data_IF_026795308962
#
_entry.id   IF_026795308962
#
_cell.length_a   1.000
_cell.length_b   1.000
_cell.length_c   1.000
_cell.angle_alpha   90.00
_cell.angle_beta   90.00
_cell.angle_gamma   90.00
#
_symmetry.space_group_name_H-M   'P 1'
#
loop_
_entity.id
_entity.type
_entity.pdbx_description
1 polymer ?
#
# COMPACT_ATOMS: atom_id res chain seq x y z
N UNK A 1 24.27 -20.26 -23.88
CA UNK A 1 23.50 -19.26 -24.92
C UNK A 1 21.81 -18.75 -24.59
N UNK A 2 21.39 -19.23 -23.51
CA UNK A 2 20.09 -19.11 -23.36
C UNK A 2 20.09 -17.48 -22.57
N UNK A 3 20.36 -17.33 -21.47
CA UNK A 3 21.00 -15.86 -20.61
C UNK A 3 20.89 -14.77 -21.57
N UNK A 4 21.90 -15.26 -22.77
CA UNK A 4 21.50 -14.21 -23.84
C UNK A 4 20.67 -13.90 -24.49
N UNK A 5 19.56 -14.98 -24.67
CA UNK A 5 18.20 -14.70 -25.33
C UNK A 5 17.52 -13.51 -24.38
N UNK A 6 17.51 -13.91 -23.13
CA UNK A 6 16.65 -13.07 -22.17
C UNK A 6 16.92 -11.30 -21.38
N UNK A 7 18.62 -11.34 -22.00
CA UNK A 7 19.40 -10.51 -21.94
C UNK A 7 19.11 -9.68 -23.28
N UNK A 8 18.62 -9.72 -24.22
CA UNK A 8 18.36 -9.33 -25.58
C UNK A 8 17.01 -8.91 -25.54
N UNK A 9 15.91 -9.84 -25.03
CA UNK A 9 14.18 -9.38 -24.86
C UNK A 9 14.57 -8.36 -23.50
N UNK A 10 15.17 -8.27 -22.44
CA UNK A 10 15.52 -6.81 -21.79
C UNK A 10 15.70 -6.11 -22.50
N UNK A 11 16.63 -5.74 -23.20
CA UNK A 11 17.38 -4.86 -23.78
C UNK A 11 16.49 -4.33 -24.78
N UNK A 12 15.46 -4.79 -25.47
CA UNK A 12 14.63 -4.56 -26.61
C UNK A 12 13.12 -4.46 -25.61
N UNK A 13 13.06 -4.48 -24.67
CA UNK A 13 12.03 -4.14 -23.70
C UNK A 13 12.49 -2.80 -23.37
N UNK A 14 13.44 -2.62 -22.65
CA UNK A 14 14.21 -1.25 -22.26
C UNK A 14 14.39 -0.07 -24.01
N UNK A 15 14.11 -0.79 -24.79
CA UNK A 15 14.15 0.28 -25.71
C UNK A 15 12.28 0.71 -26.38
N UNK A 16 11.57 -0.05 -26.64
CA UNK A 16 10.06 0.28 -26.23
C UNK A 16 9.19 0.64 -25.46
N UNK A 17 9.63 0.29 -23.91
CA UNK A 17 8.92 0.82 -23.07
C UNK A 17 9.50 1.89 -21.97
N UNK A 18 9.02 2.67 -21.44
CA UNK A 18 9.45 3.55 -20.12
C UNK A 18 10.14 2.92 -19.57
N UNK A 19 10.81 3.62 -18.22
CA UNK A 19 11.72 3.25 -17.30
C UNK A 19 11.02 2.42 -16.16
N UNK A 20 9.59 3.00 -16.49
CA UNK A 20 8.74 2.78 -15.36
C UNK A 20 8.41 1.53 -15.29
N UNK A 21 7.80 1.16 -16.73
CA UNK A 21 6.93 0.25 -17.43
C UNK A 21 7.79 -1.01 -17.16
N UNK A 22 9.00 -0.57 -17.61
CA UNK A 22 10.41 -1.58 -17.44
C UNK A 22 10.69 -2.35 -16.24
N UNK A 23 11.10 -1.65 -15.34
CA UNK A 23 10.85 -2.21 -13.77
C UNK A 23 9.79 -2.65 -12.86
N UNK A 24 8.71 -2.36 -13.52
CA UNK A 24 7.40 -2.95 -13.19
C UNK A 24 7.05 -4.20 -13.25
N UNK A 25 6.88 -4.22 -14.84
CA UNK A 25 6.68 -5.60 -15.42
C UNK A 25 7.93 -6.54 -15.77
N UNK A 26 9.04 -5.90 -16.47
CA UNK A 26 9.73 -6.77 -16.95
C UNK A 26 11.06 -7.08 -16.06
N UNK A 27 10.95 -6.22 -15.46
CA UNK A 27 12.70 -6.64 -14.04
C UNK A 27 12.10 -7.41 -13.12
N UNK A 28 10.87 -7.72 -12.65
CA UNK A 28 11.02 -9.04 -11.48
C UNK A 28 10.62 -10.27 -12.54
N UNK A 29 10.65 -9.99 -13.47
CA UNK A 29 10.82 -11.89 -14.05
C UNK A 29 11.86 -12.33 -14.31
N UNK A 30 11.75 -13.60 -13.90
CA UNK A 30 13.26 -14.29 -13.93
C UNK A 30 13.17 -15.62 -14.50
N UNK A 31 14.11 -15.52 -16.14
CA UNK A 31 13.88 -17.04 -16.44
C UNK A 31 14.59 -17.84 -16.21
N UNK A 32 14.21 -18.77 -16.52
CA UNK A 32 14.51 -20.50 -16.08
C UNK A 32 14.16 -20.86 -17.49
N UNK A 33 15.72 -21.96 -17.66
CA UNK A 33 15.87 -23.02 -19.23
C UNK A 33 15.83 -24.03 -18.29
N UNK A 34 15.33 -25.12 -19.15
CA UNK A 34 14.95 -26.59 -18.66
C UNK A 34 15.60 -27.51 -19.71
N UNK A 35 16.11 -26.51 -21.20
CA UNK A 35 17.14 -27.48 -21.84
C UNK A 35 15.88 -27.93 -23.02
N UNK A 36 14.62 -28.24 -23.10
CA UNK A 36 13.67 -28.33 -23.82
C UNK A 36 12.70 -27.44 -23.71
N UNK A 37 12.04 -26.30 -23.06
CA UNK A 37 11.49 -25.69 -22.50
C UNK A 37 12.29 -23.90 -22.16
N UNK A 38 11.55 -22.90 -22.34
CA UNK A 38 11.54 -21.92 -21.75
C UNK A 38 10.83 -21.23 -21.08
N UNK A 39 11.29 -20.76 -19.71
CA UNK A 39 9.79 -20.86 -18.08
C UNK A 39 10.42 -19.09 -18.14
N UNK A 40 8.98 -18.54 -18.44
CA UNK A 40 9.50 -17.09 -17.58
C UNK A 40 8.67 -17.13 -16.52
N UNK A 41 9.00 -17.06 -15.09
CA UNK A 41 8.27 -16.98 -13.96
C UNK A 41 8.30 -15.42 -13.39
N UNK A 42 7.12 -15.15 -12.96
CA UNK A 42 6.63 -14.29 -12.91
C UNK A 42 6.40 -14.44 -11.07
N UNK A 43 6.46 -13.08 -10.08
CA UNK A 43 6.44 -12.78 -9.18
C UNK A 43 4.84 -13.21 -8.30
N UNK A 44 3.98 -13.30 -9.06
CA UNK A 44 2.41 -13.32 -9.29
C UNK A 44 1.97 -13.50 -9.96
N UNK A 45 0.96 -14.27 -10.15
CA UNK A 45 -0.48 -14.42 -11.17
C UNK A 45 -1.20 -13.15 -12.20
N UNK A 46 -0.99 -12.05 -11.49
CA UNK A 46 -1.16 -10.55 -12.31
C UNK A 46 0.06 -9.86 -13.01
N UNK A 47 1.15 -10.31 -12.46
CA UNK A 47 2.26 -10.24 -13.41
C UNK A 47 2.47 -11.22 -14.69
N UNK A 48 2.18 -12.01 -14.27
CA UNK A 48 2.09 -13.36 -15.15
C UNK A 48 1.19 -13.11 -16.87
N UNK A 49 -0.28 -12.86 -15.84
CA UNK A 49 -1.42 -12.22 -16.71
C UNK A 49 -0.86 -11.37 -17.75
N UNK A 50 -0.51 -10.80 -16.96
CA UNK A 50 -0.67 -8.88 -18.09
C UNK A 50 0.62 -8.93 -18.71
N UNK A 51 1.86 -10.05 -18.75
CA UNK A 51 3.13 -10.13 -18.87
C UNK A 51 2.59 -10.97 -20.91
N UNK A 52 1.79 -11.90 -20.18
CA UNK A 52 1.09 -13.03 -21.33
C UNK A 52 0.21 -12.31 -22.17
N UNK A 53 -0.24 -11.39 -21.51
CA UNK A 53 -1.77 -10.85 -22.74
C UNK A 53 -0.92 -9.96 -23.43
N UNK A 54 0.32 -9.07 -22.91
CA UNK A 54 0.86 -7.81 -23.74
C UNK A 54 1.83 -8.28 -24.45
N UNK A 55 3.10 -9.04 -23.98
CA UNK A 55 4.02 -9.22 -24.81
C UNK A 55 4.46 -10.78 -25.06
N UNK A 56 3.60 -11.68 -24.74
CA UNK A 56 3.39 -13.17 -25.30
C UNK A 56 4.04 -13.41 -27.04
N UNK A 57 3.32 -12.52 -27.69
CA UNK A 57 3.67 -12.33 -29.37
C UNK A 57 4.73 -11.71 -29.48
N UNK A 58 5.13 -10.78 -28.54
CA UNK A 58 6.57 -10.62 -28.71
C UNK A 58 8.20 -11.22 -28.64
N UNK A 59 7.46 -11.81 -27.72
CA UNK A 59 8.81 -12.91 -26.96
C UNK A 59 8.58 -13.83 -27.92
N UNK A 60 7.69 -14.69 -28.58
CA UNK A 60 7.59 -15.52 -29.21
C UNK A 60 8.45 -15.27 -30.65
N UNK A 61 8.28 -13.75 -30.89
CA UNK A 61 8.39 -13.75 -32.36
C UNK A 61 9.91 -13.79 -32.42
N UNK A 62 10.47 -12.85 -30.93
CA UNK A 62 12.34 -12.82 -30.48
C UNK A 62 12.52 -14.07 -30.09
N UNK A 63 12.29 -15.36 -29.88
CA UNK A 63 12.54 -16.68 -29.77
C UNK A 63 12.70 -17.17 -30.84
N UNK A 64 11.48 -17.18 -31.77
CA UNK A 64 11.81 -17.93 -33.12
C UNK A 64 12.84 -17.11 -34.41
N UNK A 65 13.11 -15.74 -33.80
CA UNK A 65 14.63 -14.86 -34.40
C UNK A 65 15.70 -15.55 -33.82
N UNK A 66 15.47 -15.56 -32.59
CA UNK A 66 16.84 -16.02 -31.88
C UNK A 66 16.94 -17.75 -32.20
N UNK A 67 16.18 -18.56 -31.76
CA UNK A 67 16.67 -19.77 -31.41
C UNK A 67 16.68 -20.90 -33.01
N UNK A 68 16.57 -20.12 -33.98
CA UNK A 68 15.91 -20.50 -35.66
C UNK A 68 15.54 -22.21 -35.50
N UNK A 69 15.00 -22.20 -34.20
CA UNK A 69 14.05 -23.84 -34.11
C UNK A 69 12.74 -23.06 -33.03
N UNK A 70 11.37 -23.81 -33.37
CA UNK A 70 10.75 -23.38 -32.40
C UNK A 70 10.81 -24.22 -30.84
N UNK A 71 10.86 -23.13 -30.04
CA UNK A 71 10.87 -23.04 -28.69
C UNK A 71 9.51 -22.88 -27.85
N UNK A 72 9.19 -23.69 -26.88
CA UNK A 72 7.83 -23.16 -26.45
C UNK A 72 8.48 -22.53 -24.76
N UNK A 73 7.56 -21.53 -25.02
CA UNK A 73 7.74 -20.42 -23.84
C UNK A 73 6.46 -20.91 -23.31
N UNK A 74 6.87 -21.21 -21.77
CA UNK A 74 5.73 -21.51 -20.69
C UNK A 74 5.82 -19.95 -19.44
N UNK A 75 4.74 -19.79 -19.15
CA UNK A 75 4.56 -18.81 -18.25
C UNK A 75 4.19 -19.15 -16.74
N UNK A 76 5.02 -19.15 -15.80
CA UNK A 76 4.66 -20.07 -14.50
C UNK A 76 5.17 -18.98 -13.26
N UNK A 77 4.38 -19.11 -12.09
CA UNK A 77 5.10 -18.25 -10.98
C UNK A 77 5.70 -18.90 -10.37
N UNK A 78 7.47 -18.06 -10.26
CA UNK A 78 8.28 -18.21 -9.99
C UNK A 78 8.45 -18.74 -8.27
N UNK A 79 8.72 -19.73 -7.75
CA UNK A 79 9.24 -20.45 -6.49
C UNK A 79 10.57 -20.45 -6.18
N UNK A 80 11.06 -19.83 -5.17
CA UNK A 80 12.62 -19.33 -4.71
C UNK A 80 12.97 -21.14 -4.70
N UNK A 81 14.45 -21.21 -5.47
CA UNK A 81 14.90 -22.38 -5.04
C UNK A 81 15.32 -23.10 -4.00
N UNK A 82 15.06 -24.32 -3.16
CA UNK A 82 15.36 -24.54 -2.46
C UNK A 82 16.19 -26.09 -2.70
N UNK A 83 17.60 -25.48 -2.35
CA UNK A 83 18.51 -26.36 -2.30
C UNK A 83 17.79 -28.13 -1.85
N UNK A 84 18.55 -28.86 -2.77
CA UNK A 84 18.05 -30.74 -1.92
C UNK A 84 18.43 -31.27 -1.28
N UNK A 85 17.82 -31.25 -0.67
CA UNK A 85 18.27 -32.69 0.30
C UNK A 85 17.50 -34.47 -0.09
N UNK A 86 18.37 -35.00 -0.45
CA UNK A 86 18.13 -36.32 -0.72
C UNK A 86 17.19 -37.42 -0.05
N UNK A 87 16.61 -37.96 -0.50
CA UNK A 87 15.86 -39.33 -0.36
C UNK A 87 15.44 -39.69 0.38
N UNK A 88 13.69 -40.04 0.32
CA UNK A 88 13.50 -41.39 0.63
C UNK A 88 11.81 -41.90 -0.36
N UNK A 89 11.60 -42.95 -1.00
CA UNK A 89 10.73 -43.32 -1.68
C UNK A 89 9.99 -43.95 -0.86
N UNK A 90 8.52 -43.88 -1.23
CA UNK A 90 7.24 -44.62 -1.45
C UNK A 90 6.21 -44.23 -1.38
N UNK A 91 4.64 -44.52 -1.81
CA UNK A 91 3.92 -44.67 -2.86
C UNK A 91 2.72 -43.98 -3.41
N UNK A 92 2.51 -43.44 -4.46
CA UNK A 92 1.38 -42.98 -5.18
C UNK A 92 -0.27 -42.92 -4.60
N UNK A 93 -0.23 -42.30 -3.58
CA UNK A 93 -1.99 -41.87 -4.24
C UNK A 93 -2.22 -41.07 -4.66
N UNK A 94 -3.51 -40.93 -4.83
CA UNK A 94 -4.15 -40.30 -6.03
C UNK A 94 -4.20 -38.32 -5.18
N UNK A 95 -4.29 -37.18 -6.03
CA UNK A 95 -4.69 -35.96 -5.68
C UNK A 95 -6.06 -35.63 -5.59
N UNK A 96 -6.44 -35.73 -4.13
CA UNK A 96 -7.54 -35.53 -3.48
C UNK A 96 -7.49 -33.83 -3.69
N UNK A 97 -8.52 -33.40 -4.21
CA UNK A 97 -9.30 -32.03 -4.48
C UNK A 97 -8.99 -31.81 -2.82
N UNK A 98 -8.26 -30.32 -2.54
CA UNK A 98 -8.88 -29.91 -1.19
C UNK A 98 -10.03 -29.32 -0.93
N UNK A 99 -10.46 -30.40 -0.01
CA UNK A 99 -12.31 -29.35 0.67
C UNK A 99 -11.74 -28.35 1.75
N UNK A 100 -12.76 -27.59 0.90
CA UNK A 100 -12.57 -26.22 2.21
C UNK A 100 -12.05 -26.27 3.66
N UNK A 101 -11.30 -26.18 3.82
CA UNK A 101 -10.71 -26.11 5.51
C UNK A 101 -12.26 -25.48 5.88
N UNK A 102 -12.57 -26.35 7.36
CA UNK A 102 -13.71 -26.37 8.10
C UNK A 102 -13.28 -25.03 8.59
N UNK A 103 -13.99 -24.02 9.02
CA UNK A 103 -13.95 -22.46 9.20
C UNK A 103 -14.41 -22.93 10.77
N UNK A 104 -13.01 -22.48 11.41
CA UNK A 104 -12.92 -21.95 12.94
C UNK A 104 -14.38 -21.32 13.64
N UNK A 105 -15.09 -21.86 14.17
CA UNK A 105 -15.84 -21.33 15.04
C UNK A 105 -15.92 -19.86 15.47
N UNK A 106 -15.46 -18.80 14.91
CA UNK A 106 -15.65 -17.68 15.25
C UNK A 106 -14.07 -16.92 14.66
N UNK A 107 -13.49 -17.36 13.99
CA UNK A 107 -12.57 -16.65 13.27
C UNK A 107 -13.25 -15.25 12.46
N UNK A 108 -12.64 -14.32 12.52
CA UNK A 108 -13.66 -13.35 12.02
C UNK A 108 -12.18 -12.48 10.82
N UNK A 109 -11.69 -13.59 10.31
CA UNK A 109 -10.52 -13.48 8.86
C UNK A 109 -11.15 -13.23 7.93
N UNK A 110 -11.51 -12.26 6.23
CA UNK A 110 -11.68 -12.34 5.26
C UNK A 110 -10.94 -12.75 4.74
N UNK A 111 -11.17 -14.73 4.32
CA UNK A 111 -10.83 -15.21 3.05
C UNK A 111 -9.87 -14.65 1.94
N UNK A 112 -10.45 -13.45 1.32
CA UNK A 112 -10.19 -12.81 0.15
C UNK A 112 -8.81 -11.67 0.66
N UNK A 113 -8.57 -11.27 1.93
CA UNK A 113 -7.42 -10.98 2.27
C UNK A 113 -6.17 -11.87 1.96
N UNK A 114 -5.58 -11.88 0.82
CA UNK A 114 -3.89 -12.77 0.45
C UNK A 114 -3.22 -12.54 0.24
N UNK A 115 -1.77 -12.33 0.21
CA UNK A 115 -1.21 -12.02 -0.28
C UNK A 115 -0.79 -11.73 -2.32
N UNK A 116 -1.55 -12.87 -2.23
CA UNK A 116 -1.96 -12.45 -3.93
C UNK A 116 -2.86 -11.80 -4.37
N UNK A 117 -3.73 -11.04 -3.64
CA UNK A 117 -4.30 -9.86 -3.66
C UNK A 117 -4.18 -8.56 -3.47
N UNK A 118 -3.07 -8.61 -2.56
CA UNK A 118 -2.26 -7.51 -2.13
C UNK A 118 -1.37 -7.12 -3.18
N UNK A 119 -1.87 -5.84 -3.62
CA UNK A 119 -0.72 -5.23 -4.97
C UNK A 119 0.22 -4.65 -3.74
N UNK A 120 1.39 -5.26 -4.66
CA UNK A 120 3.25 -4.35 -4.01
C UNK A 120 3.56 -3.66 -4.80
N UNK A 121 4.20 -2.90 -4.06
CA UNK A 121 4.89 -1.39 -4.35
C UNK A 121 5.99 -0.88 -3.89
N UNK A 122 6.53 0.07 -3.90
CA UNK A 122 7.58 0.71 -3.16
C UNK A 122 7.18 0.85 -1.76
N UNK A 123 5.83 1.64 -1.33
CA UNK A 123 5.01 2.30 -0.58
C UNK A 123 5.23 0.92 0.56
N UNK A 124 5.14 -0.12 0.03
CA UNK A 124 4.87 -1.09 1.40
C UNK A 124 5.00 -2.91 0.70
N UNK A 125 6.61 -2.78 0.14
CA UNK A 125 7.18 -3.36 -0.24
C UNK A 125 7.73 -4.15 0.98
N UNK A 126 8.70 -3.64 2.23
CA UNK A 126 9.31 -4.07 3.10
C UNK A 126 7.86 -4.65 4.19
N UNK A 127 7.13 -3.84 4.42
CA UNK A 127 5.85 -4.52 5.41
C UNK A 127 5.44 -5.86 4.67
N UNK A 128 5.00 -5.85 3.15
CA UNK A 128 5.03 -7.31 2.66
C UNK A 128 5.77 -8.39 2.45
N UNK A 129 7.01 -7.90 2.75
CA UNK A 129 8.35 -8.83 2.91
C UNK A 129 8.50 -9.10 4.02
N UNK A 130 8.07 -8.59 5.22
CA UNK A 130 8.05 -8.50 6.94
C UNK A 130 6.97 -9.98 7.07
N UNK A 131 5.73 -9.52 6.42
CA UNK A 131 4.66 -10.07 6.73
C UNK A 131 4.78 -11.72 6.37
N UNK A 132 5.28 -11.98 4.85
CA UNK A 132 5.72 -13.26 4.28
C UNK A 132 6.25 -14.04 4.80
N UNK A 133 7.37 -13.24 5.84
CA UNK A 133 8.00 -14.33 6.25
C UNK A 133 7.99 -14.69 7.97
N UNK A 134 6.96 -13.75 8.36
CA UNK A 134 6.27 -14.26 9.57
C UNK A 134 4.92 -15.40 9.21
N UNK A 135 4.64 -15.24 8.28
CA UNK A 135 3.15 -16.31 7.98
C UNK A 135 4.17 -17.35 7.66
N UNK A 136 5.38 -17.42 7.22
CA UNK A 136 5.74 -18.92 6.59
C UNK A 136 6.83 -19.21 8.06
N UNK A 137 7.42 -18.80 9.41
CA UNK A 137 8.04 -18.99 10.36
C UNK A 137 7.55 -18.02 11.70
N UNK A 138 5.93 -18.33 12.07
CA UNK A 138 5.39 -17.51 13.09
C UNK A 138 6.75 -18.06 14.78
N UNK A 139 6.54 -17.02 15.16
CA UNK A 139 7.16 -16.77 16.55
C UNK A 139 8.69 -17.22 16.62
N UNK A 140 9.41 -16.99 15.07
CA UNK A 140 10.85 -17.50 15.13
C UNK A 140 11.64 -16.28 14.11
N UNK A 141 10.56 -15.21 13.44
CA UNK A 141 11.46 -14.39 12.69
C UNK A 141 11.58 -12.89 13.29
N UNK A 142 10.38 -12.06 13.58
CA UNK A 142 10.32 -10.73 13.97
C UNK A 142 8.78 -10.60 14.90
N UNK A 143 9.18 -10.65 16.33
CA UNK A 143 7.90 -10.78 17.23
C UNK A 143 8.11 -9.87 18.12
N UNK A 144 7.08 -8.46 18.60
CA UNK A 144 6.07 -8.61 16.93
C UNK A 144 6.41 -7.86 16.17
N UNK A 145 5.43 -8.25 15.15
CA UNK A 145 5.44 -7.20 13.85
C UNK A 145 4.49 -6.22 14.11
N UNK A 146 5.54 -5.24 13.85
CA UNK A 146 4.40 -3.86 14.24
C UNK A 146 4.03 -3.11 12.69
N UNK A 147 2.92 -2.96 12.14
CA UNK A 147 2.73 -2.30 10.73
C UNK A 147 2.13 -1.01 11.02
N UNK A 148 2.63 0.33 10.69
CA UNK A 148 2.29 1.07 10.85
C UNK A 148 2.22 2.39 9.49
N UNK A 149 1.04 3.17 9.37
CA UNK A 149 0.45 4.11 8.49
C UNK A 149 -0.82 4.73 8.64
N UNK A 150 -0.80 5.68 7.61
CA UNK A 150 -1.99 6.26 7.61
C UNK A 150 -3.33 5.15 7.24
N UNK A 151 -4.39 5.91 7.47
CA UNK A 151 -6.00 4.71 7.40
C UNK A 151 -6.26 4.61 6.28
N UNK A 152 -6.55 3.51 5.72
CA UNK A 152 -7.01 2.65 4.91
C UNK A 152 -5.95 2.55 3.23
N UNK A 153 -4.57 2.89 3.68
CA UNK A 153 -3.46 1.98 3.24
C UNK A 153 -3.13 0.48 3.53
N UNK A 154 -4.20 -0.72 3.37
CA UNK A 154 -4.10 -1.99 3.53
C UNK A 154 -3.40 -2.53 4.48
N UNK A 155 -3.42 -2.02 5.62
CA UNK A 155 -2.48 -2.23 7.28
C UNK A 155 -3.14 -3.97 7.78
N UNK A 156 -4.60 -3.62 7.63
CA UNK A 156 -5.75 -5.03 7.76
C UNK A 156 -5.80 -5.83 7.05
N UNK A 157 -5.66 -5.83 5.41
CA UNK A 157 -4.99 -6.69 4.59
C UNK A 157 -3.96 -7.53 4.69
N UNK A 158 -2.63 -6.97 4.94
CA UNK A 158 -1.58 -7.81 5.38
C UNK A 158 -1.47 -8.17 6.57
N UNK A 159 -2.07 -7.86 7.54
CA UNK A 159 -2.76 -8.49 8.95
C UNK A 159 -3.16 -9.84 8.65
N UNK A 160 -4.72 -10.11 7.67
CA UNK A 160 -5.18 -11.09 7.73
C UNK A 160 -4.53 -11.78 6.41
N UNK A 161 -4.38 -11.62 5.88
CA UNK A 161 -3.20 -12.17 5.03
C UNK A 161 -2.13 -13.19 5.59
N UNK A 162 -1.35 -12.60 6.57
CA UNK A 162 -1.07 -13.31 7.31
C UNK A 162 -1.56 -14.46 7.92
N UNK A 163 -2.73 -14.23 8.33
CA UNK A 163 -4.07 -15.07 9.22
C UNK A 163 -3.82 -16.13 8.31
N UNK A 164 -4.59 -15.67 6.89
CA UNK A 164 -4.81 -16.55 5.92
C UNK A 164 -3.62 -17.74 5.74
N UNK A 165 -2.71 -17.37 5.11
CA UNK A 165 -1.38 -17.83 4.89
C UNK A 165 -1.13 -19.12 6.58
N UNK A 166 -0.86 -18.57 7.33
CA UNK A 166 -0.87 -19.53 8.64
C UNK A 166 -1.36 -20.75 8.66
N UNK A 167 -2.83 -20.62 8.57
CA UNK A 167 -4.01 -21.25 8.26
C UNK A 167 -4.10 -22.49 7.06
N UNK A 168 -3.36 -21.75 6.09
CA UNK A 168 -3.50 -22.57 4.69
C UNK A 168 -2.00 -23.55 5.27
N UNK A 169 -1.01 -23.15 5.50
CA UNK A 169 -0.19 -23.97 6.32
C UNK A 169 -0.34 -25.31 7.24
N UNK A 170 -1.20 -24.14 8.31
CA UNK A 170 -1.51 -25.33 9.55
C UNK A 170 -3.01 -25.17 9.89
N UNK A 171 -3.70 -25.64 9.38
CA UNK A 171 -5.21 -25.69 10.03
C UNK A 171 -5.18 -25.77 11.50
N UNK A 172 -4.52 -26.27 11.68
CA UNK A 172 -4.72 -27.00 13.24
C UNK A 172 -4.09 -25.44 13.88
N UNK A 173 -3.37 -24.09 13.64
CA UNK A 173 -3.38 -23.08 14.42
C UNK A 173 -4.25 -22.13 14.63
N UNK A 174 -3.95 -22.15 16.16
CA UNK A 174 -5.15 -21.27 16.87
C UNK A 174 -5.11 -19.83 17.15
N UNK A 175 -5.58 -19.45 15.88
CA UNK A 175 -5.09 -17.75 15.76
C UNK A 175 -6.40 -16.90 16.04
N UNK A 176 -6.12 -15.66 16.55
CA UNK A 176 -7.50 -14.90 16.66
C UNK A 176 -7.11 -13.12 15.65
N UNK A 177 -7.55 -12.57 15.70
CA UNK A 177 -7.73 -11.85 14.65
C UNK A 177 -9.01 -10.95 15.54
N UNK A 178 -8.58 -9.91 16.22
CA UNK A 178 -9.41 -8.97 16.96
C UNK A 178 -9.19 -7.40 16.25
N UNK A 179 -10.12 -6.31 16.39
CA UNK A 179 -9.91 -5.12 16.70
C UNK A 179 -10.01 -4.78 17.97
N UNK A 180 -8.89 -3.47 18.02
CA UNK A 180 -8.34 -3.46 19.28
C UNK A 180 -9.60 -2.88 20.52
N UNK A 181 -10.72 -2.51 19.72
CA UNK A 181 -11.89 -2.00 20.01
C UNK A 181 -12.93 -3.12 21.29
N UNK A 182 -13.09 -4.45 19.81
CA UNK A 182 -13.19 -5.91 20.68
C UNK A 182 -12.76 -6.01 21.79
N UNK A 183 -11.24 -6.20 21.61
CA UNK A 183 -10.70 -6.32 22.75
C UNK A 183 -10.63 -5.64 24.67
N UNK A 184 -11.18 -4.30 24.40
CA UNK A 184 -11.35 -3.77 25.50
C UNK A 184 -13.02 -3.94 26.05
N UNK A 185 -13.93 -4.35 24.53
CA UNK A 185 -15.07 -5.05 24.76
C UNK A 185 -14.79 -6.55 25.44
N UNK A 186 -14.58 -7.66 25.32
CA UNK A 186 -13.91 -8.48 25.70
C UNK A 186 -13.35 -8.37 27.23
N UNK A 187 -12.66 -7.52 27.63
CA UNK A 187 -12.04 -7.37 28.98
C UNK A 187 -12.70 -7.10 29.83
N UNK A 188 -13.85 -5.90 29.37
CA UNK A 188 -15.03 -5.44 30.18
C UNK A 188 -15.88 -6.59 30.17
N UNK A 189 -16.39 -7.01 29.33
CA UNK A 189 -17.26 -8.29 29.74
C UNK A 189 -16.89 -9.19 30.45
N UNK A 190 -15.76 -9.36 30.50
CA UNK A 190 -14.70 -10.59 31.52
C UNK A 190 -14.88 -10.00 32.82
N UNK A 191 -14.47 -8.62 33.10
CA UNK A 191 -14.27 -8.22 34.50
C UNK A 191 -16.07 -8.15 35.14
N UNK A 192 -17.12 -7.64 34.55
CA UNK A 192 -18.34 -7.75 34.77
C UNK A 192 -18.60 -8.96 35.53
N UNK A 193 -18.53 -10.44 34.46
CA UNK A 193 -18.20 -11.22 34.80
C UNK A 193 -18.14 -12.16 35.41
N UNK A 194 -16.96 -11.88 36.09
CA UNK A 194 -15.74 -12.43 36.94
C UNK A 194 -15.23 -13.88 36.46
N UNK A 195 -15.21 -13.45 35.08
CA UNK A 195 -14.42 -14.77 33.88
C UNK A 195 -13.13 -14.16 33.00
N UNK A 196 -12.41 -13.63 34.47
CA UNK A 196 -10.93 -13.20 33.65
C UNK A 196 -9.69 -13.59 33.18
N UNK A 197 -9.66 -15.05 34.24
CA UNK A 197 -9.01 -16.41 34.18
C UNK A 197 -8.98 -17.01 32.69
N UNK A 198 -10.86 -17.09 32.51
CA UNK A 198 -11.22 -17.55 31.07
C UNK A 198 -10.73 -16.93 29.79
N UNK A 199 -10.29 -15.57 30.22
CA UNK A 199 -10.51 -14.64 29.12
C UNK A 199 -9.01 -14.83 28.58
N UNK A 200 -8.14 -14.63 29.66
CA UNK A 200 -6.32 -14.97 30.19
C UNK A 200 -6.43 -16.17 28.92
N UNK A 201 -6.84 -17.40 29.98
CA UNK A 201 -6.81 -18.82 28.86
C UNK A 201 -6.86 -18.77 27.42
N UNK A 202 -8.01 -17.73 26.77
CA UNK A 202 -8.33 -18.42 25.45
C UNK A 202 -6.99 -17.49 24.87
N UNK A 203 -6.27 -16.24 25.59
CA UNK A 203 -5.81 -15.46 24.79
C UNK A 203 -4.75 -16.14 24.65
N UNK A 204 -3.75 -16.68 25.65
CA UNK A 204 -2.42 -16.89 26.42
C UNK A 204 -2.24 -18.31 25.34
N UNK A 205 -4.03 -18.92 24.99
CA UNK A 205 -3.41 -20.36 24.42
C UNK A 205 -3.28 -20.56 23.05
N UNK A 206 -3.12 -19.15 22.21
CA UNK A 206 -3.24 -18.63 20.83
C UNK A 206 -1.78 -18.93 20.44
N UNK A 207 -1.71 -19.59 19.11
CA UNK A 207 -0.56 -19.86 18.34
C UNK A 207 -0.03 -18.23 17.58
N UNK A 208 -1.27 -17.66 16.93
CA UNK A 208 -0.93 -15.94 16.19
C UNK A 208 -1.92 -15.47 16.63
N UNK A 209 -1.83 -13.66 17.22
CA UNK A 209 -2.69 -12.86 17.84
C UNK A 209 -2.49 -11.77 16.47
N UNK A 210 -3.42 -11.19 16.43
CA UNK A 210 -3.72 -10.74 15.35
C UNK A 210 -4.20 -9.24 15.51
N UNK A 211 -3.69 -8.28 15.53
CA UNK A 211 -4.44 -7.13 16.57
C UNK A 211 -4.46 -5.86 15.47
N UNK A 212 -5.97 -5.39 15.22
CA UNK A 212 -5.79 -4.61 14.55
C UNK A 212 -5.83 -3.13 14.90
N UNK A 213 -5.64 -1.92 14.72
CA UNK A 213 -5.80 -0.55 14.88
C UNK A 213 -5.50 -0.83 16.81
N UNK A 214 -4.20 -0.96 17.70
CA UNK A 214 -4.03 -0.85 18.67
C UNK A 214 -4.04 0.76 18.82
N UNK A 215 -4.14 1.78 18.69
CA UNK A 215 -4.33 2.78 19.17
C UNK A 215 -5.64 2.90 19.63
N UNK A 216 -6.65 1.96 19.58
CA UNK A 216 -8.10 2.17 20.32
C UNK A 216 -7.77 2.06 22.00
N UNK A 217 -6.91 1.41 22.34
CA UNK A 217 -6.39 1.16 23.42
C UNK A 217 -5.81 2.28 24.31
N UNK A 218 -5.81 2.93 23.76
CA UNK A 218 -5.14 4.73 24.07
C UNK A 218 -6.14 5.09 25.59
N UNK A 219 -5.85 5.50 26.35
CA UNK A 219 -6.59 5.71 27.46
C UNK A 219 -7.69 5.10 28.39
N UNK A 220 -7.06 3.89 28.06
CA UNK A 220 -7.93 2.41 28.86
C UNK A 220 -7.08 1.58 29.49
N UNK A 221 -6.67 2.20 30.81
CA UNK A 221 -5.36 1.83 31.54
C UNK A 221 -5.37 0.38 32.19
N UNK A 222 -6.81 -0.21 32.59
CA UNK A 222 -7.22 -1.45 32.49
C UNK A 222 -6.25 -2.65 31.60
N UNK A 223 -7.45 -1.95 30.27
CA UNK A 223 -7.10 -3.00 29.64
C UNK A 223 -5.91 -2.71 28.72
N UNK A 224 -5.23 -1.90 28.96
CA UNK A 224 -3.45 -1.64 28.57
C UNK A 224 -2.87 -2.87 29.39
N UNK A 225 -3.12 -2.41 30.34
CA UNK A 225 -2.76 -3.75 31.79
C UNK A 225 -2.24 -5.11 31.47
N UNK A 226 -4.11 -5.36 31.14
CA UNK A 226 -4.02 -7.08 31.10
C UNK A 226 -3.58 -7.25 29.19
N UNK A 227 -3.76 -6.18 28.75
CA UNK A 227 -3.27 -6.54 27.37
C UNK A 227 -1.31 -6.80 27.65
N UNK A 228 -0.87 -6.20 28.17
CA UNK A 228 0.49 -6.53 28.41
C UNK A 228 0.84 -7.60 29.37
N UNK A 229 -0.06 -8.17 30.13
CA UNK A 229 0.55 -9.62 30.40
C UNK A 229 -0.25 -10.86 29.33
N UNK A 230 -1.27 -10.81 28.65
CA UNK A 230 -1.24 -11.51 27.63
C UNK A 230 -0.43 -11.67 26.55
N UNK A 231 0.27 -10.25 26.33
CA UNK A 231 1.48 -9.83 25.65
C UNK A 231 2.58 -10.55 25.41
N UNK A 232 3.41 -10.20 26.81
CA UNK A 232 4.49 -10.46 27.69
C UNK A 232 4.06 -12.36 27.57
N UNK A 233 2.92 -13.10 27.86
CA UNK A 233 2.75 -14.16 28.10
C UNK A 233 3.33 -15.11 26.20
N UNK A 234 2.40 -14.55 25.74
CA UNK A 234 2.62 -15.15 24.16
C UNK A 234 3.70 -14.68 23.56
N UNK A 235 4.85 -13.69 23.78
CA UNK A 235 6.04 -13.52 23.76
C UNK A 235 7.27 -14.59 23.92
N UNK A 236 6.48 -14.78 25.62
CA UNK A 236 7.66 -15.61 26.54
C UNK A 236 7.48 -17.24 25.86
N UNK A 237 5.80 -17.58 25.14
CA UNK A 237 6.28 -18.60 24.80
C UNK A 237 6.60 -18.83 23.17
N UNK A 238 7.50 -17.69 22.45
CA UNK A 238 7.18 -17.63 21.30
C UNK A 238 5.90 -17.66 20.15
N UNK A 239 4.60 -17.36 20.83
CA UNK A 239 4.00 -17.53 20.26
C UNK A 239 3.74 -16.06 19.23
N UNK A 240 3.60 -15.75 18.04
CA UNK A 240 3.04 -14.59 17.28
C UNK A 240 2.50 -13.54 17.78
N UNK A 241 2.68 -12.56 17.86
CA UNK A 241 1.98 -11.26 17.44
C UNK A 241 1.74 -10.59 16.22
N UNK A 242 1.10 -9.37 15.90
CA UNK A 242 0.98 -8.86 14.38
C UNK A 242 0.28 -7.61 15.05
N UNK A 243 1.15 -6.48 15.05
CA UNK A 243 -0.05 -5.26 15.44
C UNK A 243 0.03 -4.33 14.66
N UNK A 244 -1.26 -3.78 14.26
CA UNK A 244 -1.43 -2.54 13.36
C UNK A 244 -1.81 -1.39 14.00
N UNK A 245 -1.16 0.04 13.54
CA UNK A 245 -1.43 1.09 13.88
C UNK A 245 -1.47 2.34 13.05
N UNK A 246 -2.30 3.54 13.17
CA UNK A 246 -2.33 4.73 11.98
C UNK A 246 -0.87 5.22 12.48
N UNK A 247 0.30 5.31 13.41
CA UNK A 247 1.02 6.09 14.07
C UNK A 247 2.32 5.68 13.99
N UNK A 248 3.13 5.81 14.57
CA UNK A 248 4.69 5.18 14.50
C UNK A 248 4.41 5.01 16.39
N UNK A 249 5.00 3.61 16.90
CA UNK A 249 4.68 3.03 18.45
C UNK A 249 4.35 4.41 19.27
N UNK A 250 5.94 5.10 19.03
CA UNK A 250 6.33 6.26 20.11
C UNK A 250 5.27 7.13 20.17
N UNK A 251 4.91 7.79 19.03
CA UNK A 251 3.55 8.61 18.82
C UNK A 251 2.34 8.28 19.34
N UNK A 252 2.12 6.87 19.58
CA UNK A 252 0.65 6.89 20.36
C UNK A 252 0.12 7.55 21.66
N UNK A 253 -0.28 8.70 21.57
CA UNK A 253 -0.81 9.53 22.88
C UNK A 253 -1.67 8.84 23.97
N UNK A 254 -1.56 8.49 25.09
CA UNK A 254 -2.31 7.65 25.89
C UNK A 254 -2.17 6.38 26.05
N UNK A 255 -0.93 5.96 25.10
CA UNK A 255 -0.75 4.11 25.42
C UNK A 255 0.68 4.27 26.49
N UNK A 256 0.62 3.39 27.18
CA UNK A 256 1.25 2.95 28.58
C UNK A 256 3.13 3.09 27.92
N UNK A 257 3.58 3.68 28.31
CA UNK A 257 5.52 3.20 27.95
C UNK A 257 5.88 2.18 27.94
N UNK A 258 5.52 1.42 28.45
CA UNK A 258 5.91 -0.10 29.07
C UNK A 258 5.62 -1.33 27.57
N UNK A 259 3.94 -0.81 27.09
CA UNK A 259 3.95 -1.31 25.48
C UNK A 259 4.47 -0.60 24.66
N UNK A 260 4.75 0.88 24.62
CA UNK A 260 5.25 1.49 23.05
C UNK A 260 6.53 0.69 23.26
N UNK A 261 7.65 0.32 24.46
CA UNK A 261 8.88 -0.12 24.28
C UNK A 261 8.66 -1.38 23.58
N UNK A 262 7.56 -2.31 24.64
CA UNK A 262 7.83 -3.52 23.81
C UNK A 262 7.58 -3.89 22.46
N UNK A 263 6.39 -3.07 22.29
CA UNK A 263 6.06 -2.71 20.02
C UNK A 263 7.36 -2.26 19.80
N UNK A 264 7.98 -1.71 20.02
CA UNK A 264 9.55 -1.21 19.33
C UNK A 264 10.88 -2.06 19.41
N UNK A 265 10.80 -3.30 20.17
CA UNK A 265 11.44 -3.96 20.58
C UNK A 265 11.63 -5.04 19.33
N UNK A 266 10.63 -5.46 18.70
CA UNK A 266 10.40 -6.32 17.32
C UNK A 266 10.42 -5.52 16.46
N UNK A 267 9.76 -6.16 14.78
CA UNK A 267 9.87 -5.02 13.67
C UNK A 267 8.69 -4.42 13.35
N UNK A 268 9.11 -3.25 13.39
CA UNK A 268 8.18 -1.90 13.08
C UNK A 268 8.60 -1.55 11.52
N UNK A 269 7.55 -1.64 11.09
CA UNK A 269 7.56 -1.47 9.38
C UNK A 269 6.71 -0.30 8.94
N UNK A 270 6.90 0.87 8.10
CA UNK A 270 5.86 1.86 7.39
C UNK A 270 4.92 1.54 6.14
N UNK A 271 3.72 1.38 6.21
CA UNK A 271 3.07 1.59 5.03
C UNK A 271 2.52 2.77 4.18
N UNK A 272 3.44 3.35 3.83
CA UNK A 272 3.61 4.43 2.95
C UNK A 272 2.36 4.49 1.97
N UNK A 273 1.95 6.28 1.90
CA UNK A 273 0.35 6.15 0.76
C UNK A 273 1.14 5.63 -0.63
N UNK A 274 0.30 4.95 -1.40
CA UNK A 274 0.71 4.48 -2.64
C UNK A 274 0.99 5.78 -3.62
N UNK A 275 2.31 5.47 -4.95
CA UNK A 275 2.03 5.99 -5.35
C UNK A 275 1.48 5.99 -7.29
N UNK A 276 1.48 7.01 -7.80
CA UNK A 276 0.02 7.34 -8.87
C UNK A 276 0.27 5.44 -9.76
N UNK A 277 1.46 5.20 -9.98
CA UNK A 277 1.38 3.67 -10.73
C UNK A 277 0.91 2.73 -9.52
N UNK A 278 1.05 2.44 -8.90
CA UNK A 278 0.64 2.00 -8.14
C UNK A 278 -0.93 1.80 -7.15
N UNK A 279 -1.42 3.24 -7.45
CA UNK A 279 -2.67 3.17 -7.31
C UNK A 279 -3.03 2.50 -8.61
N UNK A 280 -3.31 3.04 -9.60
CA UNK A 280 -3.46 2.47 -11.29
C UNK A 280 -3.49 0.94 -10.79
N UNK A 281 -2.50 0.07 -10.57
CA UNK A 281 -2.29 -1.37 -10.62
C UNK A 281 -3.56 -1.71 -9.52
N UNK A 282 -3.32 -1.17 -8.18
CA UNK A 282 -4.51 -0.93 -7.27
C UNK A 282 -6.22 -1.55 -7.98
N UNK A 283 -5.95 -0.40 -8.66
CA UNK A 283 -7.26 -0.13 -9.51
C UNK A 283 -7.86 -1.35 -10.29
N UNK A 284 -6.89 -1.71 -11.52
CA UNK A 284 -6.87 -2.56 -12.32
C UNK A 284 -7.04 -3.71 -11.21
N UNK A 285 -6.31 -4.47 -10.31
CA UNK A 285 -6.57 -5.50 -9.71
C UNK A 285 -7.63 -5.72 -9.48
N UNK A 286 -8.05 -4.63 -8.50
CA UNK A 286 -9.70 -4.27 -8.31
C UNK A 286 -10.58 -4.58 -9.26
N UNK A 287 -10.66 -3.77 -9.75
CA UNK A 287 -11.91 -4.19 -11.28
C UNK A 287 -11.94 -5.70 -11.86
N UNK A 288 -10.52 -6.20 -11.76
CA UNK A 288 -10.39 -7.45 -12.25
C UNK A 288 -10.87 -8.66 -11.23
N UNK A 289 -10.60 -8.63 -9.76
CA UNK A 289 -11.71 -8.84 -8.86
C UNK A 289 -12.88 -8.77 -9.02
N UNK A 290 -13.46 -7.86 -9.26
CA UNK A 290 -15.44 -7.50 -9.38
C UNK A 290 -15.73 -8.11 -10.88
N UNK A 291 -14.87 -8.52 -11.88
CA UNK A 291 -14.95 -9.15 -12.98
C UNK A 291 -15.07 -7.59 -13.91
N UNK A 292 -14.89 -6.74 -13.76
CA UNK A 292 -14.70 -5.75 -14.99
C UNK A 292 -13.91 -5.06 -15.21
N UNK A 293 -14.03 -5.17 -16.51
CA UNK A 293 -13.18 -4.35 -17.45
C UNK A 293 -12.68 -2.43 -17.50
N UNK A 294 -11.96 -2.46 -16.88
CA UNK A 294 -10.79 -1.54 -16.79
C UNK A 294 -10.33 -0.62 -17.57
N UNK A 295 -10.37 0.10 -18.49
CA UNK A 295 -9.03 0.68 -19.01
C UNK A 295 -8.17 1.58 -18.68
N UNK A 296 -7.17 0.96 -18.67
CA UNK A 296 -5.73 1.80 -18.16
C UNK A 296 -5.44 2.98 -18.17
N UNK A 297 -6.47 3.89 -19.21
CA UNK A 297 -6.66 5.60 -19.41
C UNK A 297 -7.58 5.74 -18.65
N UNK A 298 -8.59 5.12 -17.95
CA UNK A 298 -10.04 5.58 -17.09
C UNK A 298 -8.90 5.19 -15.47
N UNK A 299 -8.36 4.28 -15.65
CA UNK A 299 -7.79 3.92 -14.12
C UNK A 299 -6.71 4.85 -13.69
N UNK A 300 -5.73 5.30 -14.83
CA UNK A 300 -5.02 6.62 -14.66
C UNK A 300 -5.80 7.61 -14.51
N UNK A 301 -6.90 8.10 -14.79
CA UNK A 301 -7.22 9.08 -14.74
C UNK A 301 -8.60 8.67 -12.90
N UNK A 302 -8.85 7.87 -12.83
CA UNK A 302 -9.45 8.28 -11.22
C UNK A 302 -8.10 7.72 -10.52
N UNK A 303 -7.34 7.13 -10.53
CA UNK A 303 -5.78 6.98 -9.52
C UNK A 303 -5.20 8.95 -9.29
N UNK A 304 -5.41 9.73 -10.49
CA UNK A 304 -5.36 10.69 -10.29
C UNK A 304 -5.91 12.04 -9.56
N UNK A 305 -7.13 11.38 -9.60
CA UNK A 305 -8.04 12.26 -8.88
C UNK A 305 -8.27 12.29 -7.31
N UNK A 306 -8.00 10.59 -7.16
CA UNK A 306 -8.35 10.10 -5.91
C UNK A 306 -6.47 9.96 -5.58
N UNK A 307 -6.12 10.68 -4.36
CA UNK A 307 -4.55 10.76 -3.88
C UNK A 307 -4.18 10.42 -2.65
N UNK A 308 -5.39 10.36 -1.59
CA UNK A 308 -5.65 10.28 -0.04
C UNK A 308 -5.23 8.66 0.32
N UNK A 309 -6.03 7.61 -0.30
CA UNK A 309 -5.82 6.11 0.30
C UNK A 309 -6.39 5.76 -0.89
N UNK A 310 -6.31 4.31 -0.10
CA UNK A 310 -6.73 2.76 -0.69
C UNK A 310 -7.77 2.89 -0.64
N UNK A 311 -8.53 2.88 -0.03
CA UNK A 311 -9.82 3.03 1.13
C UNK A 311 -11.03 3.78 -0.38
N UNK A 312 -10.63 4.81 -0.53
CA UNK A 312 -11.16 6.16 -1.14
C UNK A 312 -11.62 5.56 -2.83
N UNK A 313 -9.70 5.00 -2.63
CA UNK A 313 -9.50 4.91 -4.37
C UNK A 313 -10.76 3.70 -4.39
N UNK A 314 -10.46 2.44 -3.77
CA UNK A 314 -11.63 1.78 -3.89
C UNK A 314 -13.17 1.88 -3.74
N UNK A 315 -13.59 2.73 -3.18
CA UNK A 315 -15.06 3.41 -3.00
C UNK A 315 -14.99 4.19 -4.12
N UNK A 316 -14.11 4.97 -5.01
CA UNK A 316 -14.18 5.65 -6.47
C UNK A 316 -14.91 4.55 -7.34
N UNK A 317 -13.85 3.57 -7.26
CA UNK A 317 -13.85 2.59 -8.59
C UNK A 317 -15.12 1.51 -8.20
N UNK A 318 -15.80 1.51 -6.78
CA UNK A 318 -16.81 1.04 -7.13
C UNK A 318 -18.35 1.81 -7.13
N UNK A 319 -18.29 3.29 -6.97
CA UNK A 319 -19.36 4.07 -7.50
C UNK A 319 -19.14 4.27 -8.88
N UNK A 320 -17.82 4.00 -9.66
CA UNK A 320 -18.04 3.67 -11.18
C UNK A 320 -18.85 2.70 -11.74
N UNK A 321 -18.33 1.50 -11.12
CA UNK A 321 -18.66 0.51 -11.60
C UNK A 321 -20.22 0.73 -11.54
N UNK A 322 -20.87 0.91 -10.11
CA UNK A 322 -22.54 1.14 -9.91
C UNK A 322 -23.05 1.95 -10.95
N UNK A 323 -22.44 2.90 -11.25
CA UNK A 323 -22.79 4.01 -11.97
C UNK A 323 -22.99 3.25 -13.61
N UNK A 324 -21.85 2.94 -13.77
CA UNK A 324 -22.02 1.73 -15.13
C UNK A 324 -22.36 0.73 -15.48
N UNK A 325 -22.92 0.05 -14.36
CA UNK A 325 -24.32 -1.35 -14.45
C UNK A 325 -25.64 -0.47 -14.25
N UNK A 326 -25.85 0.49 -13.32
CA UNK A 326 -27.37 1.06 -13.27
C UNK A 326 -27.87 2.17 -14.74
N UNK A 327 -26.67 2.59 -15.58
CA UNK A 327 -27.08 3.00 -17.22
C UNK A 327 -26.51 2.40 -17.86
N UNK A 328 -26.12 0.90 -17.77
CA UNK A 328 -26.48 -0.27 -18.92
C UNK A 328 -24.92 0.27 -19.78
N UNK A 329 -23.81 1.33 -19.43
CA UNK A 329 -22.99 1.56 -20.07
C UNK A 329 -21.52 1.20 -19.96
N UNK A 330 -20.44 0.87 -20.84
CA UNK A 330 -19.29 0.25 -20.75
C UNK A 330 -18.66 1.34 -19.80
N UNK A 331 -17.53 1.38 -19.18
CA UNK A 331 -16.93 1.95 -18.42
C UNK A 331 -15.91 2.70 -19.21
N UNK A 332 -16.22 4.26 -19.55
CA UNK A 332 -15.50 5.26 -20.49
C UNK A 332 -14.74 6.29 -19.60
N UNK A 333 -13.95 7.10 -20.18
CA UNK A 333 -13.66 7.96 -19.62
C UNK A 333 -14.72 9.60 -19.35
N UNK A 334 -15.64 9.01 -20.45
CA UNK A 334 -17.05 10.65 -19.70
C UNK A 334 -18.02 9.74 -19.02
N UNK A 335 -18.03 8.49 -18.43
CA UNK A 335 -18.88 7.62 -17.79
C UNK A 335 -18.23 8.27 -16.33
N UNK A 336 -17.13 8.18 -16.09
CA UNK A 336 -16.41 7.96 -14.56
C UNK A 336 -15.83 9.88 -14.33
N UNK A 337 -16.35 10.54 -14.95
CA UNK A 337 -16.13 12.12 -14.96
C UNK A 337 -17.77 12.16 -14.27
N UNK A 338 -18.43 12.02 -15.09
CA UNK A 338 -19.90 12.36 -14.66
C UNK A 338 -20.04 11.34 -12.85
N UNK A 339 -19.82 10.14 -12.98
CA UNK A 339 -20.03 9.45 -11.62
C UNK A 339 -18.91 9.77 -10.47
N UNK A 340 -18.26 10.52 -11.08
CA UNK A 340 -16.97 11.14 -9.53
C UNK A 340 -17.30 12.55 -9.86
N UNK A 341 -18.04 13.57 -10.42
CA UNK A 341 -18.28 14.62 -10.49
C UNK A 341 -18.19 15.35 -9.47
N UNK A 342 -19.06 14.81 -7.93
CA UNK A 342 -18.84 15.03 -6.73
C UNK A 342 -18.05 15.42 -5.83
N UNK A 343 -16.95 13.93 -6.32
CA UNK A 343 -15.69 13.88 -5.41
C UNK A 343 -14.71 14.91 -6.26
N UNK A 344 -14.43 14.88 -7.77
CA UNK A 344 -13.72 16.05 -8.12
C UNK A 344 -13.76 17.21 -7.81
N UNK A 345 -14.89 17.57 -7.67
CA UNK A 345 -15.41 18.98 -7.22
C UNK A 345 -15.40 19.22 -5.77
N UNK A 346 -15.44 18.46 -4.89
CA UNK A 346 -14.58 18.57 -3.51
C UNK A 346 -13.18 18.59 -3.29
N UNK A 347 -12.73 17.70 -3.94
CA UNK A 347 -11.16 17.69 -4.27
C UNK A 347 -10.60 19.15 -4.90
N UNK A 348 -10.61 19.62 -5.97
CA UNK A 348 -10.76 21.10 -6.13
C UNK A 348 -11.21 22.17 -5.34
N UNK A 349 -11.90 22.00 -4.55
CA UNK A 349 -12.40 22.97 -3.36
C UNK A 349 -11.49 22.89 -2.13
N UNK A 350 -11.02 21.73 -1.79
CA UNK A 350 -10.12 21.91 -0.55
C UNK A 350 -8.75 22.43 -1.13
N UNK A 351 -7.95 22.38 -2.12
CA UNK A 351 -6.76 23.16 -3.08
C UNK A 351 -7.29 23.93 -3.28
N UNK A 352 -7.70 25.45 -2.83
CA UNK A 352 -8.00 26.82 -2.92
C UNK A 352 -6.71 27.59 -2.98
N UNK A 353 -6.45 28.50 -4.17
CA UNK A 353 -5.42 29.85 -3.85
C UNK A 353 -5.44 30.39 -1.82
N UNK A 354 -6.41 30.31 -1.77
CA UNK A 354 -6.42 31.27 -0.62
C UNK A 354 -6.32 30.20 0.28
N UNK A 355 -7.21 29.07 0.43
CA UNK A 355 -6.47 27.36 1.67
C UNK A 355 -5.03 27.42 1.27
N UNK A 356 -4.13 27.51 0.01
CA UNK A 356 -3.47 27.32 0.25
C UNK A 356 -1.83 28.76 0.83
N UNK A 357 -2.54 30.08 0.36
CA UNK A 357 -1.92 30.76 1.22
C UNK A 357 -2.31 31.21 2.28
N UNK A 358 -3.75 30.70 2.82
CA UNK A 358 -3.74 30.47 4.47
C UNK A 358 -2.80 29.36 5.36
N UNK A 359 -3.00 28.09 4.35
CA UNK A 359 -1.86 27.22 5.42
C UNK A 359 -0.45 27.66 4.69
N UNK A 360 -0.19 28.11 3.94
CA UNK A 360 1.19 28.47 3.96
C UNK A 360 1.53 30.03 4.95
N UNK A 361 0.88 30.62 5.45
CA UNK A 361 1.06 31.98 6.32
C UNK A 361 1.20 31.44 7.57
N UNK A 362 0.36 30.72 8.23
CA UNK A 362 -0.33 29.48 9.32
C UNK A 362 1.30 29.05 9.63
N UNK A 363 1.39 27.89 8.61
CA UNK A 363 2.86 27.41 8.54
C UNK A 363 3.98 27.89 9.11
N UNK A 364 4.28 29.55 8.48
CA UNK A 364 5.42 30.31 8.75
C UNK A 364 5.10 31.17 9.91
N UNK A 365 3.96 31.33 10.57
CA UNK A 365 3.42 32.22 11.64
C UNK A 365 3.55 33.58 10.64
N UNK A 366 3.42 34.12 9.68
CA UNK A 366 2.60 35.00 9.17
C UNK A 366 1.75 35.55 8.71
N UNK A 367 1.23 36.32 8.56
CA UNK A 367 -0.17 37.32 8.28
C UNK A 367 -0.82 36.67 6.83
N UNK A 368 -1.72 36.07 6.30
CA UNK A 368 -2.38 36.09 5.04
C UNK A 368 -1.77 37.52 4.28
N UNK A 369 -2.31 38.20 4.99
CA UNK A 369 -2.28 39.90 4.38
C UNK A 369 -0.78 40.25 3.75
N UNK A 370 0.63 39.60 4.26
CA UNK A 370 1.47 39.09 3.71
C UNK A 370 1.63 38.93 2.57
N UNK A 371 1.14 37.83 2.47
CA UNK A 371 1.23 36.95 0.75
C UNK A 371 1.26 38.05 -0.51
N UNK A 372 0.58 38.99 -0.34
CA UNK A 372 -0.25 39.73 -1.27
C UNK A 372 0.88 41.49 -1.28
N UNK A 373 2.01 41.50 -0.12
CA UNK A 373 2.54 42.37 -0.19
C UNK A 373 3.03 42.89 -0.64
N UNK A 374 3.72 43.95 -0.89
CA UNK A 374 4.63 44.37 -2.17
C UNK A 374 6.08 43.99 -1.18
N UNK A 375 5.98 43.74 -0.09
CA UNK A 375 7.61 43.61 0.40
C UNK A 375 8.38 42.65 -0.07
N UNK A 376 9.37 42.95 0.32
CA UNK A 376 10.40 42.07 -0.52
C UNK A 376 11.63 41.33 0.78
N UNK A 377 11.29 41.28 2.09
CA UNK A 377 12.20 40.72 2.84
C UNK A 377 12.08 39.22 2.58
N UNK A 378 13.16 38.16 2.96
CA UNK A 378 13.13 36.96 2.99
C UNK A 378 12.12 36.22 3.64
N UNK A 379 12.15 36.63 4.81
CA UNK A 379 10.79 36.01 5.43
C UNK A 379 9.62 36.12 5.21
N UNK A 380 9.52 37.04 4.21
CA UNK A 380 8.10 36.73 3.42
C UNK A 380 8.27 36.72 1.70
N UNK A 381 9.32 36.48 1.39
CA UNK A 381 9.57 36.56 0.05
C UNK A 381 9.57 34.19 -0.31
N UNK A 382 9.99 34.19 0.75
CA UNK A 382 9.88 32.59 0.67
C UNK A 382 8.99 31.95 0.92
N UNK A 383 8.18 32.27 1.99
CA UNK A 383 6.97 31.44 2.19
C UNK A 383 6.12 31.50 0.85
N UNK A 384 6.02 32.53 0.54
CA UNK A 384 5.24 33.55 -0.62
C UNK A 384 5.52 33.08 -2.12
N UNK A 385 7.18 32.74 -1.94
CA UNK A 385 7.29 31.70 -3.32
C UNK A 385 6.91 30.26 -2.86
N UNK A 386 6.90 29.46 -1.89
CA UNK A 386 6.36 28.17 -1.41
C UNK A 386 5.08 28.49 -2.33
N UNK A 387 4.61 29.10 -1.87
CA UNK A 387 2.39 29.18 -1.75
C UNK A 387 2.06 29.28 -3.19
N UNK A 388 3.54 29.87 -3.89
CA UNK A 388 3.17 30.21 -5.52
C UNK A 388 3.51 28.93 -6.31
N UNK A 389 4.72 28.04 -5.65
CA UNK A 389 4.67 26.96 -6.13
C UNK A 389 3.72 25.99 -5.86
N UNK A 390 3.54 25.43 -5.05
CA UNK A 390 2.41 24.87 -4.44
C UNK A 390 0.93 25.03 -4.96
N UNK A 391 0.72 26.74 -5.53
CA UNK A 391 -0.68 26.88 -6.02
C UNK A 391 -0.22 26.39 -7.54
N UNK A 392 0.63 26.45 -8.61
CA UNK A 392 0.88 25.94 -9.46
C UNK A 392 0.83 24.18 -9.46
N UNK A 393 1.68 23.73 -8.66
CA UNK A 393 1.02 22.46 -8.59
C UNK A 393 -0.05 21.54 -8.26
N UNK A 394 -0.90 22.20 -7.02
CA UNK A 394 -2.20 21.71 -6.78
C UNK A 394 -3.32 22.15 -7.19
N UNK A 395 -3.51 23.40 -8.35
CA UNK A 395 -3.97 24.21 -8.66
C UNK A 395 -4.37 23.43 -10.15
N UNK A 396 -5.30 23.92 -11.21
CA UNK A 396 -5.40 23.76 -12.70
C UNK A 396 -5.36 25.60 -12.84
N UNK A 397 -5.28 26.72 -11.95
CA UNK A 397 -5.21 28.12 -12.21
C UNK A 397 -3.70 28.22 -13.00
N UNK A 398 -4.02 29.08 -14.45
CA UNK A 398 -3.33 29.26 -15.18
C UNK A 398 -2.07 30.45 -14.42
N UNK A 399 -0.81 30.58 -14.80
CA UNK A 399 0.14 31.85 -13.88
C UNK A 399 0.12 32.69 -13.97
N UNK A 400 -1.05 33.36 -14.88
CA UNK A 400 -1.54 34.90 -14.55
C UNK A 400 -2.14 35.03 -13.57
N UNK A 401 -3.34 33.87 -13.54
CA UNK A 401 -4.49 33.90 -12.39
C UNK A 401 -3.68 33.80 -11.41
N UNK A 402 -2.82 32.89 -11.22
CA UNK A 402 -1.98 32.72 -9.96
C UNK A 402 -0.85 34.26 -9.13
N UNK A 403 -0.79 34.56 -10.13
CA UNK A 403 -0.14 36.04 -10.07
C UNK A 403 -0.85 36.93 -9.53
N UNK A 404 -2.34 36.78 -9.89
CA UNK A 404 -3.58 37.85 -9.65
C UNK A 404 -3.47 37.86 -8.28
N UNK A 405 -3.83 36.26 -7.82
CA UNK A 405 -3.93 35.96 -6.99
C UNK A 405 -2.97 36.36 -5.75
N UNK A 406 -1.97 36.71 -6.03
CA UNK A 406 -0.70 36.78 -5.36
C UNK A 406 -0.38 38.46 -5.18
N UNK A 407 -1.40 39.51 -5.20
CA UNK A 407 -1.54 40.77 -5.24
C UNK A 407 -0.95 41.54 -6.74
N UNK A 408 -1.64 40.77 -7.68
CA UNK A 408 -1.30 41.43 -9.49
C UNK A 408 -0.11 40.91 -9.45
N UNK A 409 0.57 39.91 -9.21
CA UNK A 409 2.26 39.70 -9.43
C UNK A 409 2.16 38.91 -11.01
N UNK A 410 3.10 39.94 -11.99
CA UNK A 410 3.38 39.27 -13.65
C UNK A 410 3.59 37.74 -13.45
N UNK A 411 3.19 36.97 -14.19
CA UNK A 411 3.33 35.56 -14.55
C UNK A 411 4.98 35.39 -14.48
N UNK A 412 5.62 36.02 -14.97
CA UNK A 412 7.19 36.08 -14.73
C UNK A 412 7.46 35.52 -13.40
N UNK A 413 6.93 36.27 -12.29
CA UNK A 413 7.38 36.22 -10.80
C UNK A 413 7.13 34.83 -10.31
N UNK A 414 6.21 34.13 -10.84
CA UNK A 414 5.08 32.98 -10.60
C UNK A 414 6.18 32.12 -11.46
N UNK A 415 6.79 31.89 -12.53
CA UNK A 415 7.92 31.04 -13.01
C UNK A 415 9.01 30.94 -12.36
N UNK A 416 9.32 32.19 -11.70
CA UNK A 416 10.45 32.60 -11.18
C UNK A 416 10.59 31.39 -9.78
N UNK A 417 9.38 32.09 -9.33
CA UNK A 417 9.27 31.59 -8.18
C UNK A 417 9.13 30.11 -7.63
N UNK A 418 8.73 29.28 -9.16
CA UNK A 418 8.60 27.90 -9.09
C UNK A 418 9.90 26.88 -9.09
N UNK A 419 10.95 27.67 -9.91
CA UNK A 419 12.25 27.48 -10.61
C UNK A 419 13.27 27.45 -9.12
N UNK A 420 13.00 28.88 -8.39
CA UNK A 420 13.73 28.97 -7.46
C UNK A 420 13.50 27.84 -6.34
N UNK A 421 11.90 27.62 -5.65
CA UNK A 421 11.51 26.41 -5.00
C UNK A 421 12.27 25.23 -5.38
N UNK A 422 12.15 24.90 -6.46
CA UNK A 422 12.51 23.27 -7.13
C UNK A 422 14.17 24.03 -6.76
N UNK A 423 14.66 24.64 -7.32
CA UNK A 423 16.30 24.62 -6.70
C UNK A 423 16.33 24.39 -5.30
N UNK A 424 15.62 24.89 -4.66
CA UNK A 424 15.79 25.00 -2.73
C UNK A 424 15.45 23.92 -2.18
N UNK A 425 14.53 23.17 -2.53
CA UNK A 425 14.54 21.72 -2.63
C UNK A 425 15.40 21.02 -2.44
N UNK A 426 16.21 21.04 -3.69
CA UNK A 426 17.80 20.12 -4.07
C UNK A 426 19.00 20.34 -3.07
N UNK A 427 18.71 22.01 -2.45
CA UNK A 427 20.09 22.58 -1.75
C UNK A 427 19.65 22.83 -0.60
N UNK A 428 18.69 22.90 -0.16
CA UNK A 428 18.34 23.35 1.75
C UNK A 428 17.39 22.23 2.29
N UNK A 429 17.33 21.17 3.15
CA UNK A 429 17.05 20.09 2.86
C UNK A 429 15.51 20.69 3.85
N UNK A 430 16.05 21.77 5.02
CA UNK A 430 14.78 22.72 5.74
C UNK A 430 13.61 22.91 5.00
N UNK A 431 13.60 23.38 3.44
CA UNK A 431 12.80 23.47 2.88
C UNK A 431 12.00 22.33 1.70
N UNK A 432 12.97 21.46 1.43
CA UNK A 432 12.26 20.23 0.95
C UNK A 432 11.77 19.56 1.91
N UNK A 433 11.88 19.28 3.38
CA UNK A 433 11.09 19.26 4.17
C UNK A 433 9.91 20.23 4.56
N UNK A 434 9.69 21.21 4.27
CA UNK A 434 8.76 22.23 4.63
C UNK A 434 7.21 21.99 3.36
N UNK A 435 8.18 21.72 1.95
CA UNK A 435 7.43 21.96 1.02
C UNK A 435 6.66 20.46 1.26
N UNK A 436 7.42 19.51 1.64
CA UNK A 436 6.42 18.18 1.94
C UNK A 436 5.17 17.49 2.59
N UNK A 437 5.78 18.73 3.77
CA UNK A 437 4.44 18.78 4.73
C UNK A 437 3.48 19.56 4.69
N UNK A 438 3.43 20.82 3.94
CA UNK A 438 3.08 21.34 2.97
C UNK A 438 2.00 21.23 2.30
N UNK A 439 2.71 20.37 1.40
CA UNK A 439 2.11 19.21 0.28
C UNK A 439 1.11 17.89 0.66
N UNK A 440 1.55 17.67 1.99
CA UNK A 440 0.88 16.36 2.80
C UNK A 440 -0.65 17.26 3.45
N UNK A 441 -0.44 18.21 3.92
CA UNK A 441 -0.93 19.30 4.70
C UNK A 441 -2.47 19.62 3.88
N UNK A 442 -2.00 20.39 2.27
CA UNK A 442 -3.11 20.52 1.75
C UNK A 442 -3.82 19.88 0.70
N UNK A 443 -3.44 18.19 0.63
CA UNK A 443 -3.85 17.54 -0.34
C UNK A 443 -4.83 16.45 0.37
N UNK A 444 -4.39 16.13 2.38
CA UNK A 444 -5.13 15.74 3.14
C UNK A 444 -4.54 14.14 2.78
#
# INVERSE_FOLDING_TARGET
MMNAFWDLCQERFRASLTQQQFSTWIKPLVFEDTGEEVRILAPNHFVMDWVREKFAEHIDSWAQEFFAHPVAITYALGKKPVQPRATAQAPASQPATPAPAAAQPGLRINPSFTFDTFVSGRANQLARAAAVQIAENPGHAYNPLFIYGGVGLGKTHLLQAIGNTVLTHNPAARINYIHANDYVDDVVKAYLNKQFDDLKRRYMSLDLLLVDDIQFLAKKDRTQEEFFYVFNSLIENKKQIVITCDTFPKEITGLDDRLKSRFAWGLTVAVEPPELEMRVAILLAKALAEKVKLDENVAFFIAKQVRSNVRELEGALKRVIAFSRFHEKPITLELVKEALRDLIASTSRIVSIENIQKTVADFYKIKVADMYSKKRTRNLARPRQIAMALAKELTNQSLPEIGESFGGRDHTTVIHACRKVAELRETEADIGRDYLVLLQTLTG
#
